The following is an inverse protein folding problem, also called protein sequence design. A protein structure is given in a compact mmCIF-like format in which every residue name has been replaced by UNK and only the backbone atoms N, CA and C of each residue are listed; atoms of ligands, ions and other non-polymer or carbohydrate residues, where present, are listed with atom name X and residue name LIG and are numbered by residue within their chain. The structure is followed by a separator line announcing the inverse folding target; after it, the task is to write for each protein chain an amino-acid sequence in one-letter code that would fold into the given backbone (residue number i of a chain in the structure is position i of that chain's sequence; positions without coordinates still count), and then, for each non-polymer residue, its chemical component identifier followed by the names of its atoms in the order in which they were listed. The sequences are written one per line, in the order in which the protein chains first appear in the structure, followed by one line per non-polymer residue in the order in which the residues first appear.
data_IF_799491392153
#
_entry.id   IF_799491392153
#
_cell.length_a   1.000
_cell.length_b   1.000
_cell.length_c   1.000
_cell.angle_alpha   90.00
_cell.angle_beta   90.00
_cell.angle_gamma   90.00
#
_symmetry.space_group_name_H-M   'P 1'
#
loop_
_entity.id
_entity.type
_entity.pdbx_description
1 polymer ?
#
# COMPACT_ATOMS: atom_id res chain seq x y z
N UNK A 1 -37.50 44.73 -29.70
CA UNK A 1 -37.28 43.67 -28.38
C UNK A 1 -37.14 41.85 -28.85
N UNK A 2 -35.51 42.05 -28.83
CA UNK A 2 -35.77 40.10 -29.37
C UNK A 2 -34.37 39.56 -28.05
N UNK A 3 -35.41 38.74 -27.10
CA UNK A 3 -34.67 38.46 -26.55
C UNK A 3 -34.40 36.80 -26.93
N UNK A 4 -33.09 36.80 -27.02
CA UNK A 4 -32.30 35.64 -27.65
C UNK A 4 -32.07 34.60 -26.12
N UNK A 5 -32.72 33.33 -25.91
CA UNK A 5 -32.59 32.26 -24.92
C UNK A 5 -30.85 31.53 -25.33
N UNK A 6 -30.05 31.87 -24.65
CA UNK A 6 -29.11 30.88 -24.40
C UNK A 6 -28.95 29.90 -24.48
N UNK A 7 -29.12 28.83 -25.17
CA UNK A 7 -28.99 27.44 -24.34
C UNK A 7 -27.80 27.28 -23.73
N UNK A 8 -27.03 27.45 -22.52
CA UNK A 8 -25.96 26.46 -21.87
C UNK A 8 -26.14 25.21 -21.33
N UNK A 9 -25.71 24.67 -22.93
CA UNK A 9 -25.10 23.12 -22.68
C UNK A 9 -24.61 22.57 -21.14
N UNK A 10 -24.98 21.99 -20.12
CA UNK A 10 -24.21 22.04 -19.40
C UNK A 10 -23.63 20.71 -19.58
N UNK A 11 -22.08 20.65 -19.58
CA UNK A 11 -21.41 19.59 -19.89
C UNK A 11 -21.19 19.12 -18.83
N UNK A 12 -21.99 17.60 -18.74
CA UNK A 12 -21.97 16.48 -17.91
C UNK A 12 -20.39 16.13 -17.80
N UNK A 13 -20.09 16.35 -16.32
CA UNK A 13 -18.72 16.05 -16.34
C UNK A 13 -18.81 13.99 -16.49
N UNK A 14 -17.68 13.80 -17.23
CA UNK A 14 -17.48 11.95 -17.24
C UNK A 14 -17.55 11.35 -16.02
N UNK A 15 -18.70 10.12 -15.65
CA UNK A 15 -18.37 9.63 -14.94
C UNK A 15 -17.11 8.68 -14.35
N UNK A 16 -16.86 8.82 -13.53
CA UNK A 16 -15.69 7.86 -12.79
C UNK A 16 -16.13 6.49 -13.48
N UNK A 17 -17.13 5.59 -13.43
CA UNK A 17 -17.05 4.51 -14.18
C UNK A 17 -16.54 4.80 -15.70
N UNK A 18 -16.85 5.67 -16.81
CA UNK A 18 -17.16 6.33 -18.10
C UNK A 18 -14.89 6.51 -18.13
N UNK A 19 -14.64 7.26 -16.74
CA UNK A 19 -13.47 7.18 -16.98
C UNK A 19 -12.39 5.59 -16.74
N UNK A 20 -13.07 5.03 -15.93
CA UNK A 20 -12.34 3.43 -15.73
C UNK A 20 -12.46 2.79 -17.17
N UNK A 21 -13.61 2.35 -17.77
CA UNK A 21 -13.64 1.90 -18.84
C UNK A 21 -12.88 2.71 -20.06
N UNK A 22 -12.52 4.09 -20.43
CA UNK A 22 -11.63 4.78 -21.24
C UNK A 22 -10.23 4.14 -21.16
N UNK A 23 -9.56 3.99 -19.70
CA UNK A 23 -8.56 3.59 -19.43
C UNK A 23 -7.78 2.42 -19.49
N UNK A 24 -9.04 1.23 -19.54
CA UNK A 24 -9.62 -0.04 -19.75
C UNK A 24 -9.13 -0.20 -21.66
N UNK A 25 -9.94 0.42 -22.22
CA UNK A 25 -10.19 0.09 -23.67
C UNK A 25 -8.75 0.55 -24.13
N UNK A 26 -8.34 1.39 -23.55
CA UNK A 26 -7.07 1.90 -24.50
C UNK A 26 -5.52 1.37 -24.01
N UNK A 27 -5.46 1.01 -22.96
CA UNK A 27 -4.27 0.31 -22.07
C UNK A 27 -4.36 -1.37 -22.12
N UNK A 28 -5.54 -1.70 -21.79
CA UNK A 28 -5.33 -3.01 -21.58
C UNK A 28 -5.46 -4.03 -22.53
N UNK A 29 -4.67 -4.81 -22.62
CA UNK A 29 -4.71 -5.95 -23.77
C UNK A 29 -4.79 -7.41 -23.10
N UNK A 30 -5.93 -7.87 -23.44
CA UNK A 30 -6.55 -9.13 -22.82
C UNK A 30 -5.35 -10.39 -23.29
N UNK A 31 -4.08 -10.27 -24.39
CA UNK A 31 -3.04 -11.53 -24.69
C UNK A 31 -2.11 -10.60 -25.20
N UNK A 32 -1.20 -11.11 -23.98
CA UNK A 32 0.41 -10.42 -24.51
C UNK A 32 1.23 -11.65 -25.18
N UNK A 33 1.04 -11.52 -26.39
CA UNK A 33 1.59 -12.78 -27.26
C UNK A 33 3.19 -12.37 -26.96
N UNK A 34 4.23 -11.27 -26.58
CA UNK A 34 5.11 -11.72 -26.34
C UNK A 34 5.62 -11.10 -24.58
N UNK A 35 4.92 -11.77 -23.93
CA UNK A 35 4.92 -11.55 -22.77
C UNK A 35 5.04 -10.38 -21.79
N UNK A 36 5.55 -10.67 -20.59
CA UNK A 36 4.97 -9.49 -19.43
C UNK A 36 5.51 -8.08 -19.28
N UNK A 37 6.63 -7.80 -20.41
CA UNK A 37 7.25 -6.64 -20.42
C UNK A 37 6.49 -6.22 -21.74
N UNK A 38 5.65 -6.48 -22.70
CA UNK A 38 4.60 -5.67 -23.19
C UNK A 38 3.54 -5.63 -22.37
N UNK A 39 3.10 -5.83 -21.57
CA UNK A 39 1.72 -5.47 -20.43
C UNK A 39 2.59 -4.60 -19.73
N UNK A 40 3.37 -4.36 -19.11
CA UNK A 40 4.19 -3.22 -18.22
C UNK A 40 4.76 -1.84 -19.07
N UNK A 41 4.62 -2.06 -20.42
CA UNK A 41 4.83 -0.35 -20.86
C UNK A 41 3.72 0.26 -20.62
N UNK A 42 2.42 0.02 -20.52
CA UNK A 42 1.47 1.40 -20.57
C UNK A 42 1.41 1.30 -18.58
N UNK A 43 1.92 0.93 -18.19
CA UNK A 43 1.70 1.01 -16.24
C UNK A 43 1.70 2.49 -16.27
N UNK A 44 2.65 3.58 -16.28
CA UNK A 44 2.52 4.43 -15.97
C UNK A 44 1.32 5.61 -16.85
N UNK A 45 1.24 5.30 -17.40
CA UNK A 45 -0.24 6.15 -18.27
C UNK A 45 -1.38 5.67 -17.53
N UNK A 46 -1.79 4.18 -17.16
CA UNK A 46 -2.66 3.86 -16.60
C UNK A 46 -2.76 4.75 -15.32
N UNK A 47 -1.61 4.84 -14.33
CA UNK A 47 -1.23 5.15 -13.33
C UNK A 47 -1.64 7.07 -13.36
N UNK A 48 -1.34 7.42 -14.31
CA UNK A 48 -1.78 8.84 -14.74
C UNK A 48 -2.69 9.20 -15.07
N UNK A 49 -3.54 8.24 -15.34
CA UNK A 49 -4.95 8.11 -15.75
C UNK A 49 -6.14 7.71 -14.04
N UNK A 50 -5.64 7.01 -13.56
CA UNK A 50 -6.38 7.01 -12.22
C UNK A 50 -6.12 8.16 -11.00
N UNK A 51 -4.82 8.75 -11.72
CA UNK A 51 -4.52 9.94 -10.40
C UNK A 51 -5.21 10.91 -11.05
N UNK A 52 -5.81 11.51 -12.35
CA UNK A 52 -6.90 12.44 -12.81
C UNK A 52 -7.75 12.21 -12.65
N UNK A 53 -8.59 10.69 -12.55
CA UNK A 53 -10.01 10.56 -12.32
C UNK A 53 -9.87 10.84 -10.49
N UNK A 54 -8.84 10.62 -9.81
CA UNK A 54 -8.60 10.93 -8.45
C UNK A 54 -9.08 12.26 -7.51
N UNK A 55 -7.77 13.05 -8.55
CA UNK A 55 -7.97 14.74 -8.56
C UNK A 55 -9.13 15.39 -8.76
N UNK A 56 -10.16 15.08 -10.14
CA UNK A 56 -11.31 15.68 -10.44
C UNK A 56 -12.08 14.76 -9.74
N UNK A 57 -12.62 14.33 -9.61
CA UNK A 57 -13.77 13.59 -9.04
C UNK A 57 -13.11 13.40 -7.25
N UNK A 58 -12.88 13.44 -6.67
CA UNK A 58 -12.26 12.96 -5.14
C UNK A 58 -13.48 12.22 -4.23
N UNK A 59 -14.61 13.18 -4.49
CA UNK A 59 -15.99 12.57 -3.87
C UNK A 59 -16.47 11.32 -4.45
N UNK A 60 -16.56 11.13 -5.93
CA UNK A 60 -17.10 10.20 -6.28
C UNK A 60 -15.84 9.06 -6.71
N UNK A 61 -14.97 9.01 -6.83
CA UNK A 61 -13.38 7.94 -6.80
C UNK A 61 -13.50 7.49 -5.35
N UNK A 62 -13.68 8.37 -4.54
CA UNK A 62 -13.39 7.63 -2.98
C UNK A 62 -14.51 6.06 -2.82
N UNK A 63 -15.98 6.74 -3.23
CA UNK A 63 -16.89 5.65 -3.11
C UNK A 63 -17.24 4.70 -4.08
N UNK A 64 -16.53 4.76 -4.98
CA UNK A 64 -16.37 3.63 -6.69
C UNK A 64 -14.92 2.83 -6.64
N UNK A 65 -15.40 1.68 -6.27
CA UNK A 65 -14.13 0.15 -6.24
C UNK A 65 -13.62 -0.06 -7.08
N UNK A 66 -13.53 0.63 -8.38
CA UNK A 66 -12.70 0.23 -9.57
C UNK A 66 -12.88 -1.07 -9.63
N UNK A 67 -13.97 -1.93 -9.84
CA UNK A 67 -14.03 -3.53 -9.60
C UNK A 67 -13.10 -3.88 -11.41
N UNK A 68 -13.30 -2.99 -12.45
CA UNK A 68 -12.85 -3.49 -13.58
C UNK A 68 -11.31 -3.19 -14.02
N UNK A 69 -11.02 -1.52 -12.94
CA UNK A 69 -9.43 -2.18 -13.39
C UNK A 69 -8.86 -3.29 -12.39
N UNK A 70 -9.42 -3.65 -11.07
CA UNK A 70 -8.90 -4.37 -10.07
C UNK A 70 -9.10 -6.03 -10.71
N UNK A 71 -9.79 -5.93 -11.63
CA UNK A 71 -10.22 -7.75 -11.76
C UNK A 71 -8.97 -8.23 -13.16
N UNK A 72 -8.42 -6.59 -13.71
CA UNK A 72 -7.61 -6.74 -14.62
C UNK A 72 -5.78 -6.91 -14.08
N UNK A 73 -6.20 -6.54 -13.17
CA UNK A 73 -4.90 -6.33 -12.13
C UNK A 73 -4.18 -5.30 -12.67
N UNK A 74 -4.75 -4.13 -12.99
CA UNK A 74 -4.49 -2.54 -13.65
C UNK A 74 -4.40 -1.78 -11.87
N UNK A 75 -4.90 -1.73 -10.82
CA UNK A 75 -5.09 -1.33 -9.46
C UNK A 75 -5.40 -1.91 -8.56
N UNK A 76 -4.40 -1.66 -7.38
CA UNK A 76 -4.64 -2.17 -6.38
C UNK A 76 -5.66 -1.07 -5.12
N UNK A 77 -5.84 -1.53 -4.87
CA UNK A 77 -7.48 -0.39 -3.61
C UNK A 77 -6.80 -1.42 -2.08
N UNK A 78 -6.84 -0.34 -1.22
CA UNK A 78 -6.39 -1.05 -0.18
C UNK A 78 -7.33 0.21 1.19
N UNK A 79 -7.96 -0.12 1.70
CA UNK A 79 -8.78 0.44 2.82
C UNK A 79 -8.24 0.17 3.96
N UNK A 80 -8.58 1.24 4.88
CA UNK A 80 -8.40 1.28 6.66
C UNK A 80 -9.69 0.52 7.00
N UNK A 81 -9.12 -0.29 7.97
CA UNK A 81 -10.49 -0.84 8.70
C UNK A 81 -11.34 -0.41 9.20
N UNK A 82 -10.99 0.99 9.33
CA UNK A 82 -12.46 2.20 9.49
C UNK A 82 -13.15 2.79 8.78
N UNK A 83 -12.71 2.16 7.15
CA UNK A 83 -12.62 3.11 5.89
C UNK A 83 -12.65 4.51 5.64
N UNK A 84 -11.92 5.30 6.37
CA UNK A 84 -11.55 6.61 6.42
C UNK A 84 -10.53 6.64 5.24
N UNK A 85 -9.87 5.76 5.17
CA UNK A 85 -8.37 6.13 4.16
C UNK A 85 -8.68 5.09 2.92
N UNK A 86 -8.48 5.45 2.08
CA UNK A 86 -8.63 4.96 0.69
C UNK A 86 -6.99 4.94 0.00
N UNK A 87 -6.82 3.88 -0.49
CA UNK A 87 -4.94 4.06 -0.86
C UNK A 87 -5.28 3.26 -2.39
N UNK A 88 -5.05 3.58 -3.30
CA UNK A 88 -4.37 3.45 -4.78
C UNK A 88 -2.80 2.75 -4.79
N UNK A 89 -2.27 1.64 -5.12
CA UNK A 89 -1.20 1.50 -5.48
C UNK A 89 -0.84 1.28 -6.53
N UNK A 90 -0.46 2.35 -7.83
CA UNK A 90 -0.30 2.23 -8.76
C UNK A 90 1.50 2.01 -9.15
N UNK A 91 1.12 0.76 -9.98
CA UNK A 91 2.91 0.03 -10.34
C UNK A 91 3.16 1.24 -11.68
N UNK A 92 4.26 1.33 -11.80
CA UNK A 92 4.47 2.36 -12.67
C UNK A 92 5.74 2.05 -13.42
N UNK A 93 5.93 0.40 -13.54
CA UNK A 93 7.14 0.05 -13.52
C UNK A 93 6.88 0.07 -15.18
N UNK A 94 7.93 -0.22 -16.05
CA UNK A 94 8.25 -0.03 -17.67
C UNK A 94 8.81 -1.65 -17.96
N UNK A 95 8.46 -3.02 -17.17
CA UNK A 95 8.99 -4.25 -17.17
C UNK A 95 10.06 -4.30 -16.13
N UNK A 96 10.84 -5.64 -16.21
CA UNK A 96 12.00 -5.89 -15.74
C UNK A 96 11.70 -7.15 -14.44
N UNK A 97 13.10 -7.10 -13.65
CA UNK A 97 11.90 -7.52 -12.10
C UNK A 97 12.08 -6.43 -11.36
N UNK A 98 12.90 -5.32 -10.83
CA UNK A 98 12.88 -4.59 -10.25
C UNK A 98 11.55 -3.60 -10.62
N UNK A 99 10.61 -3.54 -9.51
CA UNK A 99 9.48 -2.40 -9.74
C UNK A 99 9.02 -1.05 -8.65
N UNK A 100 8.60 -0.35 -9.72
CA UNK A 100 8.13 0.89 -8.60
C UNK A 100 6.64 1.04 -8.70
N UNK A 101 6.83 1.86 -7.58
CA UNK A 101 5.40 2.16 -7.40
C UNK A 101 4.84 3.58 -6.91
N UNK A 102 4.05 4.79 -7.42
CA UNK A 102 3.39 5.63 -6.82
C UNK A 102 2.31 5.54 -6.00
N UNK A 103 1.93 5.75 -5.20
CA UNK A 103 0.95 5.51 -4.18
C UNK A 103 0.37 7.22 -3.48
N UNK A 104 -0.97 6.77 -3.80
CA UNK A 104 -2.47 7.72 -3.52
C UNK A 104 -2.70 7.38 -2.71
N UNK A 105 -3.28 8.71 -1.48
CA UNK A 105 -4.35 8.24 -0.62
C UNK A 105 -5.37 8.83 -1.12
N UNK A 106 -7.13 8.81 -0.74
CA UNK A 106 -7.50 9.67 -0.23
C UNK A 106 -7.86 9.11 1.37
N UNK A 107 -8.46 10.32 2.01
CA UNK A 107 -9.14 10.47 3.21
C UNK A 107 -10.54 11.21 3.56
N UNK A 108 -11.16 11.34 4.46
CA UNK A 108 -12.24 11.63 4.39
C UNK A 108 -11.99 12.53 6.31
N UNK A 109 -12.42 14.35 5.64
CA UNK A 109 -12.14 15.15 7.05
C UNK A 109 -13.04 15.65 7.11
N UNK A 110 -14.00 15.79 7.86
CA UNK A 110 -15.13 15.93 7.92
C UNK A 110 -16.07 15.26 6.82
N UNK A 111 -16.73 16.04 5.80
CA UNK A 111 -17.80 15.77 4.69
C UNK A 111 -16.84 15.85 3.76
N UNK A 112 -15.28 15.96 3.83
CA UNK A 112 -14.71 16.44 2.35
C UNK A 112 -13.72 15.10 2.34
N UNK A 113 -14.10 14.70 1.14
CA UNK A 113 -12.65 13.79 0.50
C UNK A 113 -11.45 14.45 0.31
N UNK A 114 -10.49 14.16 0.66
CA UNK A 114 -8.95 14.79 0.73
C UNK A 114 -8.20 13.86 -0.10
N UNK A 115 -6.78 14.48 -0.51
CA UNK A 115 -6.25 13.34 -1.31
C UNK A 115 -4.43 13.76 -0.72
N UNK A 116 -4.13 12.73 -1.18
CA UNK A 116 -2.41 12.86 -0.95
C UNK A 116 -1.61 12.44 -1.46
N UNK A 117 -0.22 12.61 -2.01
CA UNK A 117 0.52 11.76 -2.59
C UNK A 117 1.64 11.09 -1.19
N UNK A 118 1.36 9.55 -1.27
CA UNK A 118 2.11 8.72 -0.21
C UNK A 118 3.13 8.81 -0.73
N UNK A 119 4.54 9.28 -0.44
CA UNK A 119 5.82 9.08 -0.47
C UNK A 119 6.47 8.28 -0.09
N UNK A 120 7.63 7.28 -1.30
CA UNK A 120 8.28 6.52 -0.46
C UNK A 120 7.69 5.20 0.04
N UNK A 121 6.67 4.79 -0.07
CA UNK A 121 5.84 3.48 -0.39
C UNK A 121 6.32 2.71 -1.69
N UNK A 122 6.07 1.30 -1.79
CA UNK A 122 6.45 1.01 -2.93
C UNK A 122 4.95 -0.12 -2.99
N UNK A 123 5.28 -1.56 -3.02
CA UNK A 123 3.78 -2.37 -3.35
C UNK A 123 3.54 -2.48 -2.09
N UNK A 124 2.44 -1.86 -1.59
CA UNK A 124 1.51 -1.89 -0.65
C UNK A 124 1.25 -3.63 -0.16
N UNK A 125 1.10 -3.98 0.67
CA UNK A 125 0.52 -5.25 1.14
C UNK A 125 -0.35 -5.46 1.85
N UNK A 126 -0.36 -4.89 3.10
CA UNK A 126 -1.41 -5.01 4.39
C UNK A 126 -1.90 -3.29 4.73
N UNK A 127 -3.38 -3.13 4.98
CA UNK A 127 -3.61 -1.83 6.34
C UNK A 127 -4.21 -1.98 7.38
N UNK A 128 -3.60 -1.80 7.91
CA UNK A 128 -3.84 -1.99 9.82
C UNK A 128 -4.22 -0.89 10.34
N UNK A 129 -4.82 -1.02 11.04
CA UNK A 129 -5.28 -0.32 12.16
C UNK A 129 -5.09 -0.25 13.93
N UNK A 130 -4.62 0.35 14.57
CA UNK A 130 -5.21 0.04 16.16
C UNK A 130 -4.97 1.40 16.68
N UNK A 131 -5.84 1.71 17.69
CA UNK A 131 -5.70 2.17 18.47
C UNK A 131 -4.68 2.48 19.86
N UNK A 132 -3.77 3.57 19.93
CA UNK A 132 -2.34 3.75 20.58
C UNK A 132 -3.09 4.84 21.83
N UNK A 133 -3.34 4.55 22.73
CA UNK A 133 -4.37 5.17 23.69
C UNK A 133 -5.27 6.33 23.49
N UNK A 134 -5.37 7.47 23.23
CA UNK A 134 -6.37 7.89 22.22
C UNK A 134 -6.48 8.03 21.16
N UNK A 135 -5.47 8.20 20.14
CA UNK A 135 -5.26 8.51 18.70
C UNK A 135 -5.58 6.73 17.88
N UNK A 136 -5.86 6.91 16.86
CA UNK A 136 -6.01 6.05 16.00
C UNK A 136 -4.42 6.11 14.94
N UNK A 137 -4.21 4.85 15.07
CA UNK A 137 -2.23 5.01 14.24
C UNK A 137 -3.03 3.45 13.05
N UNK A 138 -2.82 3.94 11.93
CA UNK A 138 -2.31 3.13 10.46
C UNK A 138 -1.42 2.39 10.51
N UNK A 139 -1.50 0.95 10.19
CA UNK A 139 -0.11 0.54 10.20
C UNK A 139 0.03 -0.02 9.03
N UNK A 140 0.89 0.20 7.94
CA UNK A 140 0.80 0.22 6.60
C UNK A 140 2.20 -0.90 6.26
N UNK A 141 2.00 -2.05 5.89
CA UNK A 141 3.29 -3.02 5.22
C UNK A 141 3.55 -2.80 3.95
N UNK A 142 4.43 -2.30 3.24
CA UNK A 142 4.64 -2.78 1.84
C UNK A 142 6.23 -3.04 1.34
N UNK A 143 6.18 -3.80 0.16
CA UNK A 143 7.20 -4.29 0.05
C UNK A 143 8.27 -3.44 -1.45
N UNK A 144 9.11 -3.60 -1.25
CA UNK A 144 10.70 -2.72 -2.04
C UNK A 144 10.39 -4.06 -2.71
N UNK A 145 10.54 -3.91 -3.93
CA UNK A 145 11.13 -4.70 -5.20
C UNK A 145 12.45 -4.52 -5.85
N UNK A 146 12.89 -4.47 -5.88
CA UNK A 146 14.61 -4.91 -6.30
C UNK A 146 15.35 -5.25 -7.52
N UNK A 147 14.25 -6.90 -7.24
CA UNK A 147 15.29 -7.62 -8.34
C UNK A 147 13.80 -8.89 -8.15
N UNK A 148 13.67 -10.06 -8.65
CA UNK A 148 13.53 -11.01 -8.52
C UNK A 148 13.30 -11.84 -7.16
N UNK A 149 14.65 -11.68 -6.20
CA UNK A 149 15.16 -12.01 -5.22
C UNK A 149 15.41 -11.05 -4.12
N UNK A 150 15.40 -9.73 -4.80
CA UNK A 150 15.75 -9.34 -3.35
C UNK A 150 14.98 -7.92 -3.31
N UNK A 151 14.51 -7.41 -2.01
CA UNK A 151 13.57 -5.57 -1.90
C UNK A 151 13.78 -6.02 -0.30
N UNK A 152 12.97 -5.43 -0.08
CA UNK A 152 12.55 -5.11 1.85
C UNK A 152 10.98 -4.99 2.07
N UNK A 153 10.97 -5.60 3.56
CA UNK A 153 9.49 -5.34 3.68
C UNK A 153 9.62 -4.15 5.20
N UNK A 154 8.42 -3.90 4.84
CA UNK A 154 8.64 -2.52 5.70
C UNK A 154 6.95 -2.14 6.04
N UNK A 155 7.33 -1.87 7.35
CA UNK A 155 6.31 -1.28 8.32
C UNK A 155 6.26 0.34 8.94
N UNK A 156 5.52 0.48 8.47
CA UNK A 156 4.99 1.93 8.50
C UNK A 156 4.31 2.40 9.49
N UNK A 157 4.05 3.32 10.60
CA UNK A 157 3.17 3.86 11.31
C UNK A 157 2.42 5.20 10.87
N UNK A 158 1.36 6.06 10.70
CA UNK A 158 1.09 6.69 10.21
C UNK A 158 -0.07 7.46 11.15
N UNK A 159 -0.46 8.53 10.82
CA UNK A 159 -1.87 9.22 12.03
C UNK A 159 -2.34 10.11 11.01
N UNK A 160 -3.66 9.86 11.23
CA UNK A 160 -4.64 10.74 10.07
C UNK A 160 -5.22 12.15 10.90
N UNK A 161 -4.39 13.55 10.84
CA UNK A 161 -4.90 14.69 10.74
C UNK A 161 -5.71 15.49 9.88
N UNK A 162 -6.15 16.81 9.78
CA UNK A 162 -6.64 17.70 9.18
C UNK A 162 -6.22 17.93 7.82
N UNK A 163 -4.84 17.35 7.80
CA UNK A 163 -3.82 17.47 6.48
C UNK A 163 -3.22 16.23 6.32
N UNK A 164 -3.91 15.83 6.56
CA UNK A 164 -3.43 14.08 6.18
C UNK A 164 -2.59 13.69 6.85
N UNK A 165 -2.21 12.26 6.44
CA UNK A 165 -1.22 11.19 7.20
C UNK A 165 0.06 11.67 7.54
N UNK A 166 0.34 11.92 8.15
CA UNK A 166 1.61 12.22 8.98
C UNK A 166 2.62 11.15 9.90
N UNK A 167 3.74 10.52 9.55
CA UNK A 167 4.21 9.50 10.11
C UNK A 167 4.23 9.86 11.44
N UNK A 168 3.92 8.70 12.27
CA UNK A 168 3.57 8.49 13.71
C UNK A 168 5.15 7.48 14.27
N UNK A 169 5.82 8.11 15.43
CA UNK A 169 6.85 7.35 16.15
C UNK A 169 6.27 6.98 17.35
N UNK A 170 6.36 5.65 16.67
CA UNK A 170 4.95 4.34 18.14
C UNK A 170 6.21 3.27 18.24
N UNK A 171 6.77 3.40 17.46
CA UNK A 171 7.95 2.00 17.57
C UNK A 171 9.10 2.16 18.27
N UNK A 172 9.01 1.81 19.71
CA UNK A 172 10.03 2.18 21.11
C UNK A 172 11.00 1.39 21.02
N UNK A 173 12.31 1.24 20.22
CA UNK A 173 12.98 0.52 20.73
C UNK A 173 13.77 0.86 22.30
N UNK A 174 15.63 0.17 22.21
CA UNK A 174 15.95 0.59 23.61
C UNK A 174 16.94 2.27 23.66
N UNK A 175 16.81 2.35 22.08
CA UNK A 175 17.75 3.48 21.58
C UNK A 175 16.66 5.02 21.49
N UNK A 176 15.62 4.84 20.99
CA UNK A 176 14.75 5.52 19.60
C UNK A 176 13.76 5.14 19.72
N UNK A 177 12.64 6.39 19.20
CA UNK A 177 11.15 5.39 18.65
C UNK A 177 11.04 5.87 17.40
N UNK A 178 10.38 4.89 16.63
CA UNK A 178 10.58 4.92 15.00
C UNK A 178 9.60 4.95 14.56
N UNK A 179 9.17 5.56 13.38
CA UNK A 179 8.16 5.78 12.56
C UNK A 179 7.75 4.42 11.84
N UNK A 180 9.01 3.63 11.56
CA UNK A 180 9.11 2.44 10.67
C UNK A 180 10.30 1.81 10.85
N UNK A 181 9.97 0.42 10.25
CA UNK A 181 11.20 -0.99 10.44
C UNK A 181 10.70 -1.21 9.38
N UNK A 182 12.15 -1.44 8.71
CA UNK A 182 12.60 -2.26 7.49
C UNK A 182 13.34 -3.38 7.46
N UNK A 183 12.81 -4.21 6.61
CA UNK A 183 13.62 -6.21 6.87
C UNK A 183 13.68 -6.24 5.66
N UNK A 184 14.98 -6.19 5.10
CA UNK A 184 15.24 -6.25 3.69
C UNK A 184 15.26 -8.03 3.66
N UNK A 185 15.98 -8.58 2.86
CA UNK A 185 15.41 -9.78 2.29
C UNK A 185 16.50 -10.13 0.87
N UNK A 186 17.09 -11.38 0.80
CA UNK A 186 17.63 -11.82 -0.12
C UNK A 186 17.16 -13.25 -0.44
N UNK A 187 16.43 -13.44 -1.53
CA UNK A 187 15.94 -15.08 -1.71
C UNK A 187 16.85 -16.09 -1.49
N UNK A 188 18.29 -15.92 -2.35
CA UNK A 188 19.54 -16.90 -1.90
C UNK A 188 19.85 -17.09 -0.46
N UNK A 189 19.27 -16.30 0.70
CA UNK A 189 19.80 -16.57 2.07
C UNK A 189 18.70 -17.51 2.37
N UNK A 190 17.32 -17.67 1.67
CA UNK A 190 16.27 -18.75 2.49
C UNK A 190 16.56 -20.03 1.94
N UNK A 191 16.22 -20.96 3.24
CA UNK A 191 15.91 -22.30 3.19
C UNK A 191 15.44 -22.74 2.67
N UNK A 192 15.52 -24.08 1.95
CA UNK A 192 14.80 -25.20 1.04
C UNK A 192 13.21 -25.20 1.82
N UNK A 193 13.70 -25.62 3.43
CA UNK A 193 12.27 -25.32 4.24
C UNK A 193 11.23 -24.53 4.12
N UNK A 194 12.10 -23.02 4.35
CA UNK A 194 11.06 -21.97 4.44
C UNK A 194 10.16 -21.75 3.94
N UNK A 195 8.90 -21.50 4.67
CA UNK A 195 7.02 -21.54 3.68
C UNK A 195 7.41 -20.31 2.41
N UNK A 196 8.61 -19.52 2.59
CA UNK A 196 8.45 -18.13 1.66
C UNK A 196 9.10 -19.19 0.53
N UNK A 197 9.65 -19.57 0.38
CA UNK A 197 10.69 -20.26 -0.34
C UNK A 197 10.21 -20.38 -2.18
N UNK A 198 9.50 -21.07 -1.89
CA UNK A 198 8.29 -20.68 -3.29
C UNK A 198 7.75 -19.47 -3.70
N UNK A 199 7.00 -18.94 -2.81
CA UNK A 199 6.47 -17.90 -2.99
C UNK A 199 6.60 -16.65 -2.25
N UNK A 200 7.29 -16.18 -3.08
CA UNK A 200 8.17 -14.47 -2.77
C UNK A 200 6.65 -13.24 -2.82
N UNK A 201 5.44 -13.76 -3.12
CA UNK A 201 4.35 -12.77 -2.53
C UNK A 201 4.13 -12.68 -0.89
N UNK A 202 4.40 -13.94 -0.74
CA UNK A 202 4.20 -13.89 0.78
C UNK A 202 5.40 -13.82 1.97
N UNK A 203 6.72 -13.16 1.48
CA UNK A 203 7.90 -12.86 2.70
C UNK A 203 7.37 -11.85 3.21
N UNK A 204 6.40 -11.03 2.87
CA UNK A 204 6.14 -9.59 3.94
C UNK A 204 5.05 -9.98 5.03
N UNK A 205 4.68 -11.17 4.90
CA UNK A 205 4.03 -11.80 6.43
C UNK A 205 4.89 -12.67 7.41
N UNK A 206 6.18 -12.76 6.47
CA UNK A 206 7.05 -13.65 7.15
C UNK A 206 8.17 -13.11 7.81
N UNK A 207 8.23 -11.58 7.31
CA UNK A 207 9.24 -10.70 7.58
C UNK A 207 8.35 -9.99 8.83
N UNK A 208 7.15 -9.80 8.79
CA UNK A 208 6.53 -8.49 9.74
C UNK A 208 5.17 -9.64 10.24
N UNK A 209 5.29 -9.85 11.00
CA UNK A 209 3.91 -10.41 11.72
C UNK A 209 2.88 -9.51 12.67
N UNK A 210 1.81 -9.92 12.69
CA UNK A 210 0.55 -8.72 13.64
C UNK A 210 -0.44 -10.24 14.33
N UNK A 211 -0.29 -10.16 15.79
CA UNK A 211 -1.75 -10.70 16.30
C UNK A 211 -2.46 -10.33 15.71
N UNK A 212 -3.72 -11.16 15.50
CA UNK A 212 -4.83 -11.21 15.16
C UNK A 212 -5.86 -9.49 16.18
N UNK A 213 -5.55 -9.39 17.09
CA UNK A 213 -5.89 -7.87 17.90
C UNK A 213 -4.83 -7.05 17.55
N UNK A 214 -3.75 -7.16 16.48
CA UNK A 214 -3.10 -6.42 16.84
C UNK A 214 -2.04 -5.83 18.07
N UNK A 215 -1.96 -6.75 18.98
CA UNK A 215 -0.92 -6.49 20.40
C UNK A 215 -0.06 -6.35 20.34
N UNK A 216 0.64 -7.54 19.54
CA UNK A 216 1.73 -7.90 19.12
C UNK A 216 1.76 -7.10 17.78
N UNK A 217 3.46 -7.06 18.00
CA UNK A 217 3.95 -7.08 15.91
C UNK A 217 5.18 -7.60 16.20
N UNK A 218 5.45 -8.53 15.36
CA UNK A 218 6.87 -9.51 15.40
C UNK A 218 7.65 -9.27 14.18
N UNK A 219 9.01 -8.72 14.33
CA UNK A 219 9.83 -7.78 13.61
C UNK A 219 10.74 -9.38 13.27
N UNK A 220 11.16 -10.05 11.62
CA UNK A 220 11.68 -11.43 11.64
C UNK A 220 13.26 -10.87 12.19
N UNK A 221 13.92 -11.71 12.80
CA UNK A 221 15.38 -11.40 13.29
C UNK A 221 15.87 -11.83 11.83
N UNK A 222 16.69 -11.77 11.47
CA UNK A 222 18.05 -12.43 10.28
C UNK A 222 19.57 -12.07 10.88
N UNK A 223 20.56 -12.76 10.51
CA UNK A 223 21.85 -12.64 10.82
C UNK A 223 22.38 -11.94 9.68
N UNK A 224 23.92 -11.69 9.75
CA UNK A 224 24.91 -10.52 8.66
C UNK A 224 24.60 -10.89 7.69
N UNK A 225 24.01 -12.24 7.25
CA UNK A 225 23.82 -12.47 5.68
C UNK A 225 22.40 -12.56 5.17
N UNK A 226 21.84 -11.81 6.01
CA UNK A 226 20.09 -12.08 5.69
C UNK A 226 19.47 -13.18 5.56
N UNK A 227 19.97 -14.39 6.39
CA UNK A 227 19.48 -15.32 6.48
C UNK A 227 18.41 -15.34 7.70
N UNK A 228 16.92 -15.62 7.48
CA UNK A 228 16.13 -15.71 8.10
C UNK A 228 16.22 -16.42 9.74
N UNK A 229 16.55 -15.78 10.88
CA UNK A 229 16.09 -16.94 11.88
C UNK A 229 14.46 -17.43 12.26
N UNK A 230 14.66 -18.31 13.12
CA UNK A 230 13.20 -18.86 13.91
C UNK A 230 13.06 -18.07 14.89
N UNK A 231 13.25 -16.78 15.00
CA UNK A 231 12.60 -15.60 15.57
C UNK A 231 12.54 -14.74 15.61
N UNK A 232 11.87 -13.64 16.25
CA UNK A 232 11.40 -12.33 16.18
C UNK A 232 11.83 -11.81 17.34
N UNK A 233 12.23 -10.19 16.98
CA UNK A 233 11.96 -8.99 17.64
C UNK A 233 10.57 -8.84 17.90
N UNK A 234 9.80 -8.80 19.33
CA UNK A 234 7.98 -9.25 19.95
C UNK A 234 8.35 -7.42 20.43
N UNK A 235 7.36 -6.70 19.56
CA UNK A 235 7.09 -5.23 19.89
C UNK A 235 5.19 -5.40 20.57
N UNK A 236 4.96 -4.91 21.67
CA UNK A 236 3.52 -5.02 22.67
C UNK A 236 3.40 -3.91 22.59
N UNK A 237 1.82 -3.63 22.24
CA UNK A 237 1.35 -2.18 22.63
C UNK A 237 1.31 -2.13 23.71
N UNK A 238 1.50 -0.99 24.35
CA UNK A 238 1.85 -0.59 25.85
C UNK A 238 1.91 1.00 25.77
N UNK A 239 -0.23 1.55 26.09
CA UNK A 239 -0.59 3.01 26.16
C UNK A 239 -0.16 3.55 24.76
N UNK A 240 0.71 4.91 24.45
CA UNK A 240 0.80 5.57 23.13
C UNK A 240 1.65 4.67 22.58
N UNK A 241 2.59 3.53 22.94
CA UNK A 241 3.25 3.17 21.54
C UNK A 241 3.25 1.87 21.50
N UNK A 242 4.01 1.03 20.47
CA UNK A 242 4.91 -0.45 20.58
C UNK A 242 5.78 -0.17 21.12
N UNK A 243 6.41 -0.79 22.60
CA UNK A 243 7.33 -1.23 23.07
C UNK A 243 8.40 -2.38 22.92
N UNK A 244 8.97 -2.49 22.11
CA UNK A 244 10.37 -3.62 22.66
C UNK A 244 10.00 -4.40 23.80
N UNK A 245 9.62 -5.87 24.09
CA UNK A 245 9.88 -7.10 24.80
C UNK A 245 10.92 -7.95 24.82
N UNK A 246 11.33 -8.20 23.51
CA UNK A 246 11.99 -9.18 23.39
C UNK A 246 12.44 -9.87 22.43
N UNK A 247 13.00 -11.05 22.48
CA UNK A 247 12.83 -12.30 21.27
C UNK A 247 11.61 -12.99 21.66
N UNK A 248 11.18 -14.05 20.88
CA UNK A 248 10.48 -14.89 20.35
C UNK A 248 10.28 -15.93 19.44
N UNK A 249 10.22 -17.22 19.63
CA UNK A 249 10.52 -18.31 18.51
C UNK A 249 9.43 -18.04 17.95
N UNK A 250 9.52 -18.59 16.50
CA UNK A 250 8.68 -18.20 15.30
C UNK A 250 7.14 -19.09 15.30
N UNK A 251 7.38 -20.05 16.40
CA UNK A 251 6.34 -20.53 16.58
C UNK A 251 5.34 -20.14 17.69
N UNK A 252 5.44 -18.88 18.04
CA UNK A 252 4.55 -18.24 19.05
C UNK A 252 3.92 -17.11 18.06
N UNK A 253 2.55 -17.33 17.99
CA UNK A 253 1.68 -16.22 17.58
C UNK A 253 0.81 -15.19 18.31
#
# INVERSE_FOLDING_TARGET
MLCGVLYGHALYAETVKTLEQKIISQYYQDDFQGGRFEADQYNRQIADGIKKIISQQPNSSFRYDFKALRQKNMLRLFYSPDHKLKIYNLDTSSGGSMRFFENMIQYKVADKVQQQKLANIALLRRVGQTRLGEQVVYLLVDSAIHSSCEGDSTLRAYTLGEHGLTEAKVFKTQQQTLSKIAVPYNCKAFRPQDSFYQDYSKIYQEMIRFSADTQFIDIRILDKNLVPQDQYFRYQKQGDIFQYRGIVPSTTR
#
